data_IF_743046675350
#
_entry.id   IF_743046675350
#
_cell.length_a   1.000
_cell.length_b   1.000
_cell.length_c   1.000
_cell.angle_alpha   90.00
_cell.angle_beta   90.00
_cell.angle_gamma   90.00
#
_symmetry.space_group_name_H-M   'P 1'
#
loop_
_entity.id
_entity.type
_entity.pdbx_description
1 polymer ?
#
# COMPACT_ATOMS: atom_id res chain seq x y z
N UNK A 1 -5.42 17.45 -12.46
CA UNK A 1 -5.65 16.98 -10.70
C UNK A 1 -4.28 15.86 -11.29
N UNK A 2 -3.49 15.83 -9.75
CA UNK A 2 -2.64 14.34 -9.71
C UNK A 2 -3.18 12.95 -9.51
N UNK A 3 -3.47 12.26 -10.44
CA UNK A 3 -3.91 10.89 -10.07
C UNK A 3 -3.21 10.23 -9.49
N UNK A 4 -2.40 10.79 -8.09
CA UNK A 4 -1.61 9.77 -7.35
C UNK A 4 -1.60 10.67 -5.99
N UNK A 5 -2.48 9.52 -4.95
CA UNK A 5 -2.49 9.87 -3.33
C UNK A 5 -1.47 8.85 -2.90
N UNK A 6 -1.02 9.98 -1.63
CA UNK A 6 -0.41 9.69 -0.52
C UNK A 6 -0.94 8.45 0.40
N UNK A 7 -0.28 7.92 0.93
CA UNK A 7 -0.77 6.25 1.59
C UNK A 7 0.53 6.37 2.56
N UNK A 8 -0.11 5.17 3.61
CA UNK A 8 0.93 4.30 4.11
C UNK A 8 1.24 3.12 3.75
N UNK A 9 2.47 2.59 3.54
CA UNK A 9 2.71 1.00 3.18
C UNK A 9 2.83 0.37 4.49
N UNK A 10 2.77 -0.66 4.96
CA UNK A 10 2.53 -1.30 6.23
C UNK A 10 3.19 -3.30 5.49
N UNK A 11 4.20 -3.34 6.21
CA UNK A 11 4.74 -4.58 6.12
C UNK A 11 4.67 -4.80 7.40
N UNK A 12 3.75 -6.02 7.77
CA UNK A 12 4.10 -6.85 9.38
C UNK A 12 4.48 -8.23 9.59
N UNK A 13 5.37 -8.15 10.41
CA UNK A 13 6.39 -9.23 10.47
C UNK A 13 5.67 -10.02 11.86
N UNK A 14 6.72 -10.95 12.23
CA UNK A 14 6.45 -11.44 13.87
C UNK A 14 6.96 -10.76 14.77
N UNK A 15 8.35 -9.87 14.22
CA UNK A 15 9.06 -8.72 15.45
C UNK A 15 8.30 -7.61 15.30
N UNK A 16 7.49 -7.03 14.73
CA UNK A 16 6.70 -5.88 14.38
C UNK A 16 5.78 -5.10 13.45
N UNK A 17 5.62 -3.77 13.06
CA UNK A 17 5.39 -3.66 12.06
C UNK A 17 6.62 -2.28 11.69
N UNK A 18 6.89 -2.77 10.13
CA UNK A 18 7.91 -1.73 9.27
C UNK A 18 6.81 -0.61 8.35
N UNK A 19 7.07 0.41 8.45
CA UNK A 19 5.71 1.32 7.80
C UNK A 19 6.43 2.47 7.00
N UNK A 20 6.14 2.62 5.81
CA UNK A 20 6.60 3.51 5.49
C UNK A 20 6.13 4.67 4.23
N UNK A 21 5.96 5.89 3.99
CA UNK A 21 4.87 6.91 3.21
C UNK A 21 5.16 5.95 2.07
N UNK A 22 4.17 6.15 1.56
CA UNK A 22 3.90 5.67 -0.31
C UNK A 22 3.05 6.52 -0.72
N UNK A 23 2.81 6.01 -2.08
CA UNK A 23 2.28 6.80 -3.39
C UNK A 23 1.45 6.15 -3.95
N UNK A 24 0.03 6.12 -4.46
CA UNK A 24 -0.86 5.23 -5.03
C UNK A 24 -1.30 5.86 -6.14
N UNK A 25 -1.12 5.14 -7.29
CA UNK A 25 -1.69 5.85 -8.95
C UNK A 25 -3.23 5.27 -9.12
N UNK A 26 -4.27 5.97 -9.63
CA UNK A 26 -5.93 5.18 -9.19
C UNK A 26 -5.64 4.99 -10.31
N UNK A 27 -4.86 5.48 -11.52
CA UNK A 27 -5.06 4.89 -12.96
C UNK A 27 -4.57 3.81 -13.00
N UNK A 28 -3.59 3.32 -12.92
CA UNK A 28 -2.47 2.13 -12.75
C UNK A 28 -3.05 1.16 -11.80
N UNK A 29 -3.18 1.59 -10.21
CA UNK A 29 -3.21 1.21 -9.01
C UNK A 29 -1.79 0.75 -8.67
N UNK A 30 -0.36 1.16 -9.42
CA UNK A 30 0.79 0.74 -8.87
C UNK A 30 0.86 1.76 -7.38
N UNK A 31 1.55 1.06 -6.51
CA UNK A 31 2.10 1.49 -5.16
C UNK A 31 3.76 1.59 -5.23
N UNK A 32 3.89 2.64 -5.38
CA UNK A 32 5.85 3.46 -5.80
C UNK A 32 5.95 4.02 -4.33
N UNK A 33 7.16 4.54 -4.28
CA UNK A 33 7.89 5.02 -2.86
C UNK A 33 8.11 3.90 -1.92
N UNK A 34 7.83 3.10 -1.96
CA UNK A 34 8.41 1.90 -1.11
C UNK A 34 9.64 1.83 -0.64
N UNK A 35 9.70 2.66 0.47
CA UNK A 35 11.28 1.94 0.67
C UNK A 35 11.32 0.29 1.02
N UNK A 36 12.47 -0.44 0.56
CA UNK A 36 12.70 -2.04 0.74
C UNK A 36 13.89 -1.55 1.66
N UNK A 37 13.70 -2.42 2.77
CA UNK A 37 14.69 -2.67 3.66
C UNK A 37 15.57 -4.29 3.29
N UNK A 38 16.68 -4.66 2.95
CA UNK A 38 17.27 -5.65 2.58
C UNK A 38 17.42 -6.43 3.82
N UNK A 39 16.93 -6.30 5.19
CA UNK A 39 17.04 -7.10 6.11
C UNK A 39 16.79 -8.71 6.33
N UNK A 40 17.04 -9.25 5.14
CA UNK A 40 16.70 -10.61 4.74
C UNK A 40 17.84 -11.89 5.84
N UNK A 41 18.03 -11.38 6.60
CA UNK A 41 19.15 -12.17 7.50
C UNK A 41 18.78 -12.90 8.70
N UNK A 42 17.78 -13.02 9.02
CA UNK A 42 16.66 -13.43 10.18
C UNK A 42 15.56 -14.08 9.35
N UNK A 43 15.16 -15.17 9.94
CA UNK A 43 13.89 -16.08 8.80
C UNK A 43 12.81 -15.41 9.82
N UNK A 44 12.40 -13.96 9.70
CA UNK A 44 11.48 -13.44 10.27
C UNK A 44 10.26 -13.83 9.25
N UNK A 45 9.35 -13.93 9.83
CA UNK A 45 7.85 -13.87 8.98
C UNK A 45 7.21 -13.14 8.74
N UNK A 46 7.12 -12.99 7.33
CA UNK A 46 6.28 -12.08 6.84
C UNK A 46 4.61 -11.99 7.19
N UNK A 47 3.98 -11.44 8.08
CA UNK A 47 2.90 -11.71 8.34
C UNK A 47 1.43 -11.34 7.21
N UNK A 48 1.86 -10.09 6.77
CA UNK A 48 1.17 -9.45 5.64
C UNK A 48 1.55 -8.11 5.45
N UNK A 49 0.81 -7.85 4.13
CA UNK A 49 1.55 -6.34 3.67
C UNK A 49 0.05 -5.81 3.55
N UNK A 50 -0.05 -4.55 3.75
CA UNK A 50 -1.47 -3.75 3.47
C UNK A 50 -0.73 -1.83 3.02
N UNK A 51 -1.80 -1.27 2.05
CA UNK A 51 -1.77 0.01 2.21
C UNK A 51 -2.89 0.80 2.64
N UNK A 52 -2.65 1.73 3.62
CA UNK A 52 -3.44 2.62 4.56
C UNK A 52 -3.39 3.80 3.61
N UNK A 53 -5.06 4.05 3.46
CA UNK A 53 -5.34 5.15 2.91
C UNK A 53 -6.36 6.14 3.75
N UNK A 54 -6.04 7.81 4.19
CA UNK A 54 -6.76 8.47 4.36
C UNK A 54 -6.95 9.63 3.24
N UNK A 55 -8.08 9.85 3.05
CA UNK A 55 -8.85 10.71 1.65
C UNK A 55 -10.25 11.31 2.45
N UNK A 56 -10.38 12.51 2.79
CA UNK A 56 -11.38 13.13 3.04
C UNK A 56 -11.42 12.78 4.70
N UNK A 57 -11.02 12.40 5.64
CA UNK A 57 -10.81 11.78 7.07
C UNK A 57 -11.87 10.49 6.70
N UNK A 58 -11.69 9.69 5.78
CA UNK A 58 -12.08 8.65 5.70
C UNK A 58 -10.74 7.26 5.71
N UNK A 59 -10.46 6.63 6.49
CA UNK A 59 -9.24 5.66 6.39
C UNK A 59 -10.32 4.15 5.85
N UNK A 60 -9.21 3.43 5.04
CA UNK A 60 -9.61 2.30 4.81
C UNK A 60 -7.69 1.67 4.03
N UNK A 61 -7.85 0.64 3.86
CA UNK A 61 -6.70 -0.88 4.42
C UNK A 61 -7.03 -1.30 2.74
N UNK A 62 -6.01 -1.15 2.07
CA UNK A 62 -6.17 -2.22 1.10
C UNK A 62 -5.42 -3.30 1.20
N UNK A 63 -5.18 -4.66 0.52
CA UNK A 63 -4.02 -5.46 0.38
C UNK A 63 -3.50 -5.58 -0.36
N UNK A 64 -2.41 -4.92 -1.08
CA UNK A 64 -1.90 -4.93 -2.17
C UNK A 64 -1.44 -6.60 -2.93
N UNK A 65 -1.59 -6.51 -4.27
CA UNK A 65 -0.89 -7.59 -4.78
C UNK A 65 0.45 -7.73 -5.15
N UNK A 66 1.74 -8.30 -5.22
CA UNK A 66 3.09 -8.16 -5.24
C UNK A 66 2.87 -8.57 -7.06
N UNK A 67 3.48 -7.77 -8.14
CA UNK A 67 3.80 -8.38 -9.47
C UNK A 67 5.40 -8.39 -9.54
N UNK A 68 6.73 -9.21 -9.33
CA UNK A 68 8.01 -9.05 -9.42
C UNK A 68 7.81 -8.04 -8.48
N UNK A 69 9.03 -7.09 -8.66
CA UNK A 69 9.82 -6.12 -8.14
C UNK A 69 8.74 -4.88 -7.01
N UNK A 70 7.00 -4.99 -7.63
CA UNK A 70 5.90 -4.04 -7.46
C UNK A 70 4.80 -4.31 -7.06
N UNK A 71 4.49 -3.27 -6.35
CA UNK A 71 3.31 -3.71 -5.48
C UNK A 71 1.59 -2.74 -6.26
N UNK A 72 0.47 -3.61 -6.24
CA UNK A 72 -0.38 -3.04 -6.70
C UNK A 72 -1.84 -3.28 -5.91
N UNK A 73 -2.48 -2.36 -5.84
CA UNK A 73 -3.74 -2.52 -4.88
C UNK A 73 -4.62 -3.53 -6.06
N UNK A 74 -5.36 -4.08 -5.72
CA UNK A 74 -6.69 -5.35 -6.28
C UNK A 74 -7.08 -4.45 -7.41
N UNK A 75 -7.61 -4.96 -7.92
CA UNK A 75 -8.45 -4.59 -8.97
C UNK A 75 -10.14 -4.03 -8.69
N UNK A 76 -10.50 -5.63 -7.68
CA UNK A 76 -11.40 -5.10 -7.35
C UNK A 76 -12.00 -4.12 -5.83
N UNK A 77 -10.90 -4.01 -5.55
CA UNK A 77 -10.84 -2.59 -4.59
C UNK A 77 -10.78 -1.50 -5.36
N UNK A 78 -10.63 -0.97 -6.43
CA UNK A 78 -10.76 0.17 -7.34
C UNK A 78 -11.93 0.79 -7.02
N UNK A 79 -12.77 0.71 -7.42
CA UNK A 79 -14.03 1.00 -7.39
C UNK A 79 -14.45 1.66 -5.88
N UNK A 80 -13.59 1.44 -4.96
CA UNK A 80 -13.95 1.83 -2.98
C UNK A 80 -12.71 2.93 -3.41
N UNK A 81 -11.29 2.27 -3.82
CA UNK A 81 -10.99 3.79 -3.66
C UNK A 81 -10.95 4.96 -4.61
N UNK A 82 -11.60 4.96 -5.77
CA UNK A 82 -12.29 5.83 -6.38
C UNK A 82 -13.54 6.53 -5.69
N UNK A 83 -14.32 5.56 -5.11
CA UNK A 83 -15.42 6.51 -4.58
C UNK A 83 -14.60 7.22 -3.38
N UNK A 84 -13.51 7.08 -2.32
CA UNK A 84 -13.24 7.63 -1.36
C UNK A 84 -12.52 9.17 -2.28
N UNK A 85 -11.68 9.36 -3.31
CA UNK A 85 -11.36 9.99 -4.13
C UNK A 85 -12.70 11.35 -4.42
N UNK A 86 -13.35 10.99 -4.71
CA UNK A 86 -14.61 11.75 -5.25
C UNK A 86 -15.59 11.95 -4.05
N UNK A 87 -15.75 11.85 -2.95
CA UNK A 87 -16.50 11.97 -1.94
C UNK A 87 -15.90 13.72 -1.42
#
# INVERSE_FOLDING_TARGET
MSNIIDATFVSQWDEGNVETTCKVNLETLEVTDIEQSDDSENMIHLLEETVEVTINGKYEIYHPGQKGDNYFIEESDKARLLAQVNA
#
